data_IF_870473347230
#
_entry.id   IF_870473347230
#
_cell.length_a   1.000
_cell.length_b   1.000
_cell.length_c   1.000
_cell.angle_alpha   90.00
_cell.angle_beta   90.00
_cell.angle_gamma   90.00
#
_symmetry.space_group_name_H-M   'P 1'
#
loop_
_entity.id
_entity.type
_entity.pdbx_description
1 polymer ?
#
# COMPACT_ATOMS: atom_id res chain seq x y z
N UNK A 1 -13.54 -6.92 -14.45
CA UNK A 1 -12.76 -8.26 -13.04
C UNK A 1 -12.20 -7.78 -12.61
N UNK A 2 -12.01 -7.75 -10.90
CA UNK A 2 -10.55 -7.83 -10.05
C UNK A 2 -10.36 -8.80 -9.96
N UNK A 3 -9.19 -9.42 -9.80
CA UNK A 3 -8.81 -10.46 -8.85
C UNK A 3 -7.32 -10.36 -8.17
N UNK A 4 -7.40 -11.22 -6.90
CA UNK A 4 -6.54 -10.92 -6.16
C UNK A 4 -6.17 -11.67 -5.59
N UNK A 5 -4.87 -11.87 -4.66
CA UNK A 5 -4.44 -13.44 -3.52
C UNK A 5 -5.29 -13.54 -2.89
N UNK A 6 -5.92 -12.34 -2.04
CA UNK A 6 -6.39 -12.58 -0.71
C UNK A 6 -7.22 -11.07 -0.45
N UNK A 7 -8.56 -11.09 0.64
CA UNK A 7 -8.68 -9.54 0.61
C UNK A 7 -8.60 -9.47 2.45
N UNK A 8 -7.64 -9.99 2.88
CA UNK A 8 -7.11 -9.48 4.19
C UNK A 8 -6.56 -8.20 4.55
N UNK A 9 -6.31 -7.64 5.91
CA UNK A 9 -5.50 -6.57 6.03
C UNK A 9 -3.86 -6.25 5.27
N UNK A 10 -3.95 -5.45 4.55
CA UNK A 10 -3.11 -4.94 3.82
C UNK A 10 -3.16 -4.07 2.80
N UNK A 11 -1.72 -3.36 2.46
CA UNK A 11 -2.22 -2.10 2.16
C UNK A 11 -2.54 -2.74 0.42
N UNK A 12 -1.94 -3.51 -0.09
CA UNK A 12 -2.64 -3.88 -1.36
C UNK A 12 -3.91 -4.07 -1.70
N UNK A 13 -4.64 -5.13 -0.61
CA UNK A 13 -5.57 -5.41 -0.28
C UNK A 13 -6.63 -4.42 0.02
N UNK A 14 -6.10 -3.34 0.98
CA UNK A 14 -7.05 -2.07 0.97
C UNK A 14 -7.24 -1.36 -0.10
N UNK A 15 -6.23 -1.33 -1.28
CA UNK A 15 -6.33 -1.03 -2.38
C UNK A 15 -7.36 -1.01 -3.20
N UNK A 16 -7.19 -2.74 -3.73
CA UNK A 16 -7.87 -3.21 -4.35
C UNK A 16 -9.67 -2.94 -3.98
N UNK A 17 -9.59 -3.29 -2.49
CA UNK A 17 -11.03 -2.84 -1.71
C UNK A 17 -11.74 -1.16 -2.44
N UNK A 18 -10.49 -0.35 -2.45
CA UNK A 18 -11.14 1.31 -2.80
C UNK A 18 -10.72 1.21 -4.28
N UNK A 19 -10.11 0.74 -4.78
CA UNK A 19 -10.75 0.56 -6.37
C UNK A 19 -11.56 -0.08 -6.31
N UNK A 20 -12.12 -1.14 -6.13
CA UNK A 20 -13.51 -1.61 -6.56
C UNK A 20 -14.88 -0.81 -6.22
N UNK A 21 -14.33 -0.10 -5.00
CA UNK A 21 -15.98 1.01 -5.21
C UNK A 21 -15.73 2.04 -5.29
N UNK A 22 -14.47 2.50 -5.95
CA UNK A 22 -14.39 3.98 -6.48
C UNK A 22 -14.98 3.64 -8.01
N UNK A 23 -14.74 2.58 -8.66
CA UNK A 23 -15.47 2.19 -9.82
C UNK A 23 -16.36 1.94 -10.11
N UNK A 24 -17.14 1.52 -8.91
CA UNK A 24 -18.56 0.72 -8.87
C UNK A 24 -19.35 2.50 -8.64
N UNK A 25 -18.87 3.11 -7.96
CA UNK A 25 -19.45 4.61 -8.02
C UNK A 25 -19.49 5.07 -9.34
N UNK A 26 -18.50 5.08 -9.89
CA UNK A 26 -18.23 5.40 -11.46
C UNK A 26 -19.54 4.81 -12.40
N UNK A 27 -19.71 4.03 -11.68
CA UNK A 27 -20.88 3.26 -12.76
C UNK A 27 -20.05 1.98 -13.58
N UNK A 28 -19.03 1.64 -13.69
CA UNK A 28 -17.99 0.16 -13.58
C UNK A 28 -19.02 -0.75 -13.31
N UNK A 29 -19.20 -1.88 -13.82
CA UNK A 29 -19.19 -3.00 -13.48
C UNK A 29 -18.42 -3.91 -12.90
N UNK A 30 -18.95 -4.00 -11.95
CA UNK A 30 -17.10 -4.96 -10.86
C UNK A 30 -17.67 -5.81 -10.56
N UNK A 31 -16.99 -6.72 -10.33
CA UNK A 31 -16.67 -8.03 -9.13
C UNK A 31 -15.23 -8.32 -8.94
N UNK A 32 -15.33 -8.85 -7.78
CA UNK A 32 -13.72 -9.57 -6.92
C UNK A 32 -14.37 -10.51 -6.89
N UNK A 33 -12.95 -11.35 -7.20
CA UNK A 33 -12.40 -12.58 -6.97
C UNK A 33 -10.89 -12.82 -6.12
N UNK A 34 -11.24 -13.56 -5.07
CA UNK A 34 -10.15 -13.84 -4.63
C UNK A 34 -9.79 -15.43 -4.45
N UNK A 35 -8.26 -15.33 -4.92
CA UNK A 35 -7.58 -17.00 -4.72
C UNK A 35 -8.33 -17.70 -3.68
N UNK A 36 -7.64 -16.93 -2.22
CA UNK A 36 -7.97 -17.59 -1.05
C UNK A 36 -9.32 -17.38 -0.85
N UNK A 37 -9.73 -17.39 0.66
CA UNK A 37 -11.26 -16.98 1.33
C UNK A 37 -10.82 -15.66 1.22
N UNK A 38 -11.73 -14.78 1.21
CA UNK A 38 -11.40 -13.43 1.77
C UNK A 38 -12.03 -13.01 3.10
N UNK A 39 -11.37 -12.28 4.05
CA UNK A 39 -11.96 -12.31 5.07
C UNK A 39 -12.45 -10.25 5.56
N UNK A 40 -11.08 -9.43 5.25
CA UNK A 40 -11.39 -8.37 6.37
C UNK A 40 -12.16 -7.10 4.70
N UNK A 41 -12.12 -7.60 3.72
CA UNK A 41 -13.08 -6.10 3.00
C UNK A 41 -14.34 -6.99 2.78
N UNK A 42 -15.04 -8.34 2.33
CA UNK A 42 -15.46 -9.22 1.85
C UNK A 42 -16.79 -8.48 1.62
N UNK A 43 -17.28 -8.33 3.24
CA UNK A 43 -18.65 -8.11 3.67
C UNK A 43 -19.10 -6.45 3.48
N UNK A 44 -17.70 -5.66 3.43
CA UNK A 44 -18.09 -4.13 2.99
C UNK A 44 -18.19 -4.30 1.40
N UNK A 45 -17.21 -4.73 0.82
CA UNK A 45 -17.91 -4.97 -0.77
C UNK A 45 -18.62 -5.38 -1.22
N UNK A 46 -19.08 -6.58 -0.37
CA UNK A 46 -21.09 -6.92 -1.05
C UNK A 46 -21.91 -5.74 -0.58
N UNK A 47 -22.02 -5.36 1.16
CA UNK A 47 -22.95 -4.59 1.52
C UNK A 47 -22.66 -3.53 0.49
N UNK A 48 -21.92 -2.79 -0.27
CA UNK A 48 -22.14 -1.57 -1.46
C UNK A 48 -22.19 -2.28 -2.43
N UNK A 49 -22.99 -3.75 -2.64
CA UNK A 49 -23.45 -4.34 -3.97
C UNK A 49 -22.09 -4.76 -4.72
N UNK A 50 -21.08 -4.59 -4.45
CA UNK A 50 -19.89 -5.18 -5.34
C UNK A 50 -19.59 -7.04 -5.10
N UNK A 51 -20.04 -7.91 -6.03
CA UNK A 51 -20.25 -9.05 -5.88
C UNK A 51 -18.62 -9.81 -5.61
N UNK A 52 -18.46 -10.27 -4.41
CA UNK A 52 -17.23 -11.06 -3.94
C UNK A 52 -17.20 -12.12 -4.03
N UNK A 53 -16.24 -13.12 -4.95
CA UNK A 53 -15.95 -14.64 -4.97
C UNK A 53 -14.68 -14.95 -4.14
N UNK A 54 -15.00 -16.21 -4.13
CA UNK A 54 -13.77 -17.17 -3.43
C UNK A 54 -13.42 -18.28 -4.91
N UNK A 55 -12.35 -18.57 -4.81
CA UNK A 55 -11.99 -19.45 -5.33
C UNK A 55 -11.08 -21.22 -4.46
N UNK A 56 -11.69 -20.57 -3.10
CA UNK A 56 -11.46 -21.54 -2.08
C UNK A 56 -10.04 -22.40 -2.17
N UNK A 57 -8.71 -21.72 -3.13
CA UNK A 57 -7.80 -21.92 -2.65
C UNK A 57 -6.80 -22.09 -1.33
N UNK A 58 -6.02 -22.80 -1.14
CA UNK A 58 -5.13 -22.68 -0.35
C UNK A 58 -3.64 -22.26 -0.30
N UNK A 59 -3.09 -21.05 0.76
CA UNK A 59 -2.44 -20.55 0.52
C UNK A 59 -0.99 -21.45 0.20
N UNK A 60 -0.12 -21.04 -0.87
CA UNK A 60 0.90 -21.74 -1.53
C UNK A 60 0.67 -23.25 -2.46
N UNK A 61 -0.71 -23.21 -2.29
CA UNK A 61 -1.45 -24.31 -2.83
C UNK A 61 -2.16 -23.97 -4.13
N UNK A 62 -1.61 -23.94 -5.36
CA UNK A 62 -2.82 -23.78 -6.71
C UNK A 62 -3.34 -24.99 -6.61
N UNK A 63 -5.40 -24.86 -7.03
CA UNK A 63 -5.66 -26.34 -7.18
C UNK A 63 -6.05 -26.21 -8.50
N UNK A 64 -6.46 -27.29 -9.43
CA UNK A 64 -7.15 -27.17 -10.38
C UNK A 64 -8.82 -26.78 -10.45
N UNK A 65 -9.78 -27.41 -9.10
CA UNK A 65 -10.55 -26.76 -8.94
C UNK A 65 -10.64 -25.37 -8.80
N UNK A 66 -9.68 -24.46 -8.06
CA UNK A 66 -9.71 -23.45 -8.13
C UNK A 66 -9.80 -22.50 -9.42
N UNK A 67 -8.73 -23.53 -10.38
CA UNK A 67 -8.60 -22.66 -11.81
C UNK A 67 -9.94 -22.95 -12.83
N UNK A 68 -10.71 -24.14 -12.29
CA UNK A 68 -12.40 -24.43 -13.29
C UNK A 68 -13.18 -23.37 -12.82
N UNK A 69 -13.03 -22.48 -11.81
CA UNK A 69 -13.87 -21.52 -10.60
C UNK A 69 -13.75 -20.61 -10.95
N UNK A 70 -12.38 -20.29 -11.17
CA UNK A 70 -11.67 -18.90 -12.40
C UNK A 70 -12.58 -18.86 -13.61
N UNK A 71 -12.51 -20.02 -14.34
CA UNK A 71 -12.50 -20.08 -15.81
C UNK A 71 -14.55 -20.59 -15.69
N UNK A 72 -15.03 -20.14 -14.89
CA UNK A 72 -16.68 -20.83 -14.85
C UNK A 72 -16.68 -19.08 -14.01
N UNK A 73 -16.19 -18.52 -13.44
CA UNK A 73 -16.89 -16.69 -13.32
C UNK A 73 -16.30 -15.97 -14.75
N UNK A 74 -15.26 -16.08 -15.36
CA UNK A 74 -14.65 -15.99 -16.67
C UNK A 74 -16.17 -15.81 -17.67
N UNK A 75 -16.44 -17.37 -17.60
CA UNK A 75 -17.58 -17.49 -18.92
C UNK A 75 -18.47 -16.80 -18.18
N UNK A 76 -19.00 -16.97 -16.80
CA UNK A 76 -20.40 -16.04 -16.80
C UNK A 76 -20.36 -14.61 -16.58
N UNK A 77 -19.30 -14.07 -16.32
CA UNK A 77 -19.45 -12.46 -16.57
C UNK A 77 -19.08 -11.60 -17.05
N UNK A 78 -17.94 -12.20 -18.57
CA UNK A 78 -17.16 -12.77 -19.37
C UNK A 78 -16.80 -10.77 -19.35
N UNK A 79 -16.14 -10.77 -18.21
CA UNK A 79 -15.24 -9.38 -18.65
C UNK A 79 -14.68 -8.79 -19.22
N UNK A 80 -14.73 -7.82 -19.98
CA UNK A 80 -14.22 -6.83 -20.93
C UNK A 80 -12.12 -7.06 -20.71
N UNK A 81 -12.30 -6.48 -18.93
CA UNK A 81 -10.81 -6.01 -18.30
C UNK A 81 -11.04 -7.45 -17.08
N UNK A 82 -10.05 -7.83 -17.51
CA UNK A 82 -8.76 -8.82 -16.04
C UNK A 82 -8.06 -8.36 -15.61
N UNK A 83 -8.64 -7.43 -14.58
CA UNK A 83 -7.22 -6.60 -13.50
C UNK A 83 -6.76 -7.37 -12.28
N UNK A 84 -5.54 -7.74 -12.53
CA UNK A 84 -4.93 -9.11 -11.43
C UNK A 84 -4.04 -7.98 -10.42
N UNK A 85 -3.81 -8.32 -9.27
CA UNK A 85 -3.24 -7.71 -8.15
C UNK A 85 -2.64 -8.80 -7.59
N UNK A 86 -1.25 -8.36 -7.17
CA UNK A 86 -0.48 -9.30 -6.51
C UNK A 86 0.21 -10.40 -7.25
N UNK A 87 1.65 -11.24 -6.70
CA UNK A 87 2.04 -11.77 -7.52
C UNK A 87 1.35 -13.35 -8.19
N UNK A 88 0.54 -14.24 -7.39
CA UNK A 88 -0.08 -15.33 -7.69
C UNK A 88 -1.07 -15.03 -8.56
N UNK A 89 -2.23 -13.79 -8.04
CA UNK A 89 -3.25 -13.37 -9.07
C UNK A 89 -2.82 -13.36 -10.03
N UNK A 90 -1.33 -12.02 -10.36
CA UNK A 90 -0.63 -11.56 -11.81
C UNK A 90 -0.76 -12.34 -12.57
N UNK A 91 0.06 -14.08 -12.19
CA UNK A 91 0.67 -15.54 -12.97
C UNK A 91 -1.15 -15.80 -13.14
N UNK A 92 -1.99 -15.93 -12.55
CA UNK A 92 -3.13 -16.73 -12.60
C UNK A 92 -4.18 -15.63 -13.93
N UNK A 93 -3.92 -14.84 -13.80
CA UNK A 93 -4.90 -13.79 -14.94
C UNK A 93 -3.98 -14.51 -16.26
N UNK A 94 -3.16 -13.95 -16.12
CA UNK A 94 -1.72 -14.09 -16.99
C UNK A 94 -1.96 -16.05 -17.74
N UNK A 95 -1.79 -16.74 -17.10
CA UNK A 95 -2.20 -17.91 -18.00
C UNK A 95 -3.42 -18.17 -18.07
N UNK A 96 -4.36 -18.04 -17.68
CA UNK A 96 -6.18 -18.44 -17.76
C UNK A 96 -6.28 -17.36 -18.80
N UNK A 97 -5.73 -16.46 -19.51
CA UNK A 97 -5.91 -15.90 -20.72
C UNK A 97 -5.38 -16.98 -22.07
N UNK A 98 -5.14 -18.27 -21.38
CA UNK A 98 -4.48 -19.01 -22.15
C UNK A 98 -5.40 -20.10 -22.78
N UNK A 99 -6.11 -20.32 -21.45
CA UNK A 99 -7.50 -21.21 -21.36
C UNK A 99 -8.99 -20.48 -21.62
N UNK A 100 -9.03 -19.62 -21.59
CA UNK A 100 -10.63 -18.34 -22.02
C UNK A 100 -9.60 -17.10 -22.38
N UNK A 101 -10.61 -16.93 -23.68
CA UNK A 101 -11.03 -15.04 -24.71
C UNK A 101 -10.99 -14.47 -23.37
N UNK A 102 -9.64 -13.26 -22.96
CA UNK A 102 -10.20 -12.04 -22.01
C UNK A 102 -9.75 -11.21 -23.23
N UNK A 103 -10.41 -10.12 -23.08
CA UNK A 103 -10.09 -8.90 -24.25
C UNK A 103 -9.06 -8.01 -23.77
N UNK A 104 -9.24 -7.67 -22.66
CA UNK A 104 -7.79 -7.16 -21.75
C UNK A 104 -7.17 -7.64 -20.34
N UNK A 105 -6.27 -7.99 -20.35
CA UNK A 105 -5.47 -8.49 -18.54
C UNK A 105 -4.27 -7.42 -18.63
N UNK A 106 -4.48 -6.91 -17.00
CA UNK A 106 -4.04 -6.07 -16.55
C UNK A 106 -2.92 -6.82 -15.10
N UNK A 107 -2.05 -6.66 -15.11
CA UNK A 107 -1.14 -7.01 -13.78
C UNK A 107 -0.74 -5.44 -13.03
N UNK A 108 -1.26 -5.45 -11.67
CA UNK A 108 -0.75 -4.42 -10.58
C UNK A 108 0.23 -5.09 -9.57
N UNK A 109 1.74 -4.19 -9.48
CA UNK A 109 2.80 -4.72 -8.94
C UNK A 109 2.76 -4.03 -7.80
N UNK A 110 2.70 -4.33 -6.86
CA UNK A 110 2.67 -3.50 -5.01
C UNK A 110 4.06 -3.72 -4.65
N UNK A 111 5.01 -4.24 -5.20
CA UNK A 111 6.28 -4.65 -4.53
C UNK A 111 7.42 -4.40 -4.96
N UNK A 112 8.68 -3.58 -4.37
CA UNK A 112 10.25 -3.89 -4.76
C UNK A 112 10.56 -5.32 -4.90
N UNK A 113 9.96 -5.90 -3.83
CA UNK A 113 10.73 -7.32 -4.24
C UNK A 113 9.64 -8.47 -3.74
N UNK A 114 8.87 -9.20 -4.96
CA UNK A 114 8.26 -10.41 -4.49
C UNK A 114 8.99 -11.41 -4.04
N UNK A 115 9.86 -11.64 -3.75
CA UNK A 115 10.80 -12.72 -3.35
C UNK A 115 12.22 -12.41 -2.64
N UNK A 116 11.89 -12.73 -0.76
CA UNK A 116 13.43 -12.71 -0.43
C UNK A 116 13.79 -11.03 0.24
N UNK A 117 15.06 -10.94 1.03
CA UNK A 117 15.19 -9.51 1.82
C UNK A 117 16.40 -8.73 0.72
N UNK A 118 16.34 -9.24 -0.63
CA UNK A 118 17.33 -8.77 -0.92
C UNK A 118 16.54 -8.37 -2.34
N UNK A 119 16.21 -6.91 -2.52
CA UNK A 119 15.31 -6.16 -3.95
C UNK A 119 15.91 -6.31 -5.06
N UNK A 120 17.65 -6.16 -5.02
CA UNK A 120 18.45 -6.12 -5.94
C UNK A 120 18.38 -7.42 -6.76
N UNK A 121 18.86 -8.51 -6.30
CA UNK A 121 18.46 -9.38 -6.94
C UNK A 121 17.47 -9.82 -7.74
N UNK A 122 17.34 -11.03 -9.13
CA UNK A 122 16.90 -11.24 -10.03
C UNK A 122 16.36 -12.76 -9.36
N UNK A 123 14.83 -12.78 -8.75
CA UNK A 123 14.48 -14.32 -8.34
C UNK A 123 13.42 -14.64 -9.47
N UNK A 124 13.00 -16.13 -8.46
CA UNK A 124 11.99 -17.19 -9.40
C UNK A 124 11.28 -16.06 -9.80
N UNK A 125 10.64 -14.89 -8.76
CA UNK A 125 9.11 -13.94 -9.28
C UNK A 125 9.52 -13.53 -10.39
N UNK A 126 10.50 -12.76 -10.61
CA UNK A 126 11.07 -11.61 -11.37
C UNK A 126 11.07 -12.50 -12.98
N UNK A 127 11.60 -14.09 -13.19
CA UNK A 127 11.72 -14.65 -13.94
C UNK A 127 10.18 -15.16 -14.66
N UNK A 128 9.51 -15.48 -13.79
CA UNK A 128 8.14 -15.86 -13.86
C UNK A 128 7.27 -14.85 -14.34
N UNK A 129 7.30 -13.08 -14.09
CA UNK A 129 6.97 -12.40 -14.57
C UNK A 129 7.68 -12.07 -16.37
N UNK A 130 8.97 -12.57 -16.42
CA UNK A 130 9.48 -12.26 -17.75
C UNK A 130 8.71 -13.24 -18.58
N UNK A 131 9.28 -14.54 -18.14
CA UNK A 131 8.54 -15.32 -18.76
C UNK A 131 6.80 -15.50 -19.32
N UNK A 132 5.86 -15.05 -18.23
CA UNK A 132 4.63 -14.39 -18.86
C UNK A 132 4.22 -13.30 -19.23
N UNK A 133 5.43 -12.05 -19.28
CA UNK A 133 4.65 -10.73 -19.49
C UNK A 133 3.80 -10.61 -20.57
N UNK A 134 4.14 -11.44 -21.56
CA UNK A 134 3.84 -11.18 -23.29
C UNK A 134 2.10 -11.43 -23.06
N UNK A 135 1.69 -12.50 -21.60
CA UNK A 135 0.14 -12.69 -21.54
C UNK A 135 -0.72 -11.49 -20.77
N UNK A 136 -0.06 -10.51 -20.84
CA UNK A 136 -0.67 -9.15 -20.13
C UNK A 136 -0.70 -7.82 -21.17
N UNK A 137 -1.58 -7.54 -21.30
CA UNK A 137 -1.70 -6.39 -22.32
C UNK A 137 -1.03 -4.96 -21.33
N UNK A 138 -1.11 -4.92 -20.09
CA UNK A 138 -0.40 -3.94 -19.04
C UNK A 138 0.20 -4.49 -17.68
N UNK A 139 1.39 -3.88 -17.76
CA UNK A 139 1.63 -4.24 -16.22
C UNK A 139 2.09 -3.19 -15.52
N UNK A 140 1.13 -2.64 -14.72
CA UNK A 140 1.05 -1.70 -13.66
C UNK A 140 1.91 -1.24 -12.47
N UNK A 141 2.38 -0.74 -11.98
CA UNK A 141 3.78 -0.21 -11.11
C UNK A 141 2.73 0.65 -10.20
N UNK A 142 2.84 0.33 -8.45
CA UNK A 142 2.24 1.35 -7.92
C UNK A 142 3.35 2.86 -7.49
N UNK A 143 4.20 2.58 -7.79
CA UNK A 143 5.12 4.02 -8.21
C UNK A 143 6.08 3.74 -9.13
N UNK A 144 7.14 4.76 -9.33
CA UNK A 144 8.49 4.98 -10.19
C UNK A 144 9.67 4.09 -10.25
N UNK A 145 9.57 4.11 -8.47
CA UNK A 145 10.92 3.00 -7.96
C UNK A 145 10.66 1.96 -8.40
N UNK A 146 9.04 1.25 -8.60
CA UNK A 146 9.18 -0.37 -8.29
C UNK A 146 8.88 -0.55 -9.94
N UNK A 147 8.49 0.14 -10.70
CA UNK A 147 8.99 0.40 -12.26
C UNK A 147 9.64 0.08 -12.77
N UNK A 148 11.08 0.85 -12.17
CA UNK A 148 12.70 0.91 -12.70
C UNK A 148 12.84 -0.35 -12.27
N UNK A 149 12.69 -0.93 -11.09
CA UNK A 149 13.36 -1.89 -10.74
C UNK A 149 12.94 -3.04 -11.71
N UNK A 150 11.32 -3.12 -11.69
CA UNK A 150 11.11 -4.59 -12.82
C UNK A 150 11.68 -4.12 -13.79
N UNK A 151 11.74 -2.84 -14.34
CA UNK A 151 12.10 -2.94 -15.66
C UNK A 151 13.82 -3.17 -15.91
N UNK A 152 14.66 -2.87 -14.71
CA UNK A 152 15.75 -2.97 -14.77
C UNK A 152 16.48 -4.96 -14.60
N UNK A 153 15.66 -5.46 -14.00
CA UNK A 153 15.30 -6.71 -13.38
C UNK A 153 15.29 -7.50 -14.90
N UNK A 154 14.88 -6.66 -16.38
CA UNK A 154 14.02 -7.52 -17.34
C UNK A 154 12.48 -8.01 -16.65
N UNK A 155 12.05 -8.19 -15.91
CA UNK A 155 10.71 -8.81 -15.48
C UNK A 155 9.77 -8.50 -16.10
N UNK A 156 9.56 -6.87 -16.46
CA UNK A 156 8.49 -6.39 -17.40
C UNK A 156 9.18 -5.98 -18.58
N UNK A 157 8.42 -5.75 -19.70
CA UNK A 157 8.49 -5.06 -20.83
C UNK A 157 8.34 -3.62 -20.70
N UNK A 158 9.19 -2.19 -20.62
CA UNK A 158 9.08 -0.82 -20.41
C UNK A 158 7.63 -0.95 -21.56
N UNK A 159 7.73 -1.23 -22.57
CA UNK A 159 6.66 -1.06 -23.48
C UNK A 159 5.19 -1.42 -23.32
N UNK A 160 5.27 -2.30 -22.48
CA UNK A 160 3.59 -2.46 -21.53
C UNK A 160 3.36 -2.28 -19.97
N UNK A 161 4.56 -1.71 -19.59
CA UNK A 161 4.75 -0.86 -18.46
C UNK A 161 3.81 0.57 -18.08
N UNK A 162 2.93 0.38 -17.09
CA UNK A 162 2.80 1.60 -16.59
C UNK A 162 2.49 2.31 -15.05
N UNK A 163 2.68 3.51 -14.81
CA UNK A 163 2.44 3.41 -13.38
C UNK A 163 1.07 4.44 -12.77
N UNK A 164 1.21 3.72 -11.82
CA UNK A 164 -0.28 4.48 -11.59
C UNK A 164 -0.31 4.46 -10.01
N UNK A 165 -0.74 5.52 -9.21
CA UNK A 165 -0.33 4.99 -7.77
C UNK A 165 -1.60 4.29 -7.35
N UNK A 166 -1.33 3.83 -5.50
CA UNK A 166 -2.25 3.91 -5.12
C UNK A 166 -3.11 4.69 -4.83
N UNK A 167 -4.44 4.90 -4.23
CA UNK A 167 -5.52 6.13 -4.14
C UNK A 167 -5.97 5.62 -2.83
N UNK A 168 -6.40 7.04 -2.25
CA UNK A 168 -7.10 7.36 -1.06
C UNK A 168 -8.02 7.92 -0.71
N UNK A 169 -9.32 7.73 0.08
CA UNK A 169 -10.20 8.42 -0.12
C UNK A 169 -10.11 9.77 0.69
N UNK A 170 -9.72 11.03 0.71
CA UNK A 170 -9.56 12.14 1.17
C UNK A 170 -10.63 12.29 2.62
N UNK A 171 -11.78 12.12 2.42
CA UNK A 171 -12.92 11.83 3.41
C UNK A 171 -12.84 11.19 5.17
N UNK A 172 -11.91 10.17 4.77
CA UNK A 172 -11.56 9.47 5.74
C UNK A 172 -10.33 9.81 6.82
N UNK A 173 -9.74 11.22 6.65
CA UNK A 173 -8.77 11.92 7.05
C UNK A 173 -8.98 13.16 7.47
N UNK A 174 -10.61 13.06 7.21
CA UNK A 174 -11.34 14.93 7.81
C UNK A 174 -12.27 14.38 9.07
N UNK A 175 -11.21 14.86 10.21
CA UNK A 175 -11.67 14.37 11.17
C UNK A 175 -12.66 15.78 12.20
N UNK A 176 -13.33 15.23 13.00
CA UNK A 176 -14.22 16.42 13.55
C UNK A 176 -13.01 17.17 14.95
N UNK A 177 -13.66 18.47 14.99
CA UNK A 177 -12.85 18.99 16.07
C UNK A 177 -12.98 18.38 17.66
N UNK A 178 -11.75 18.82 18.17
CA UNK A 178 -11.70 18.16 19.25
C UNK A 178 -11.35 16.72 19.39
N UNK A 179 -10.97 15.50 18.18
CA UNK A 179 -10.61 14.48 18.21
C UNK A 179 -9.29 13.91 18.70
N UNK A 180 -8.78 15.09 18.62
CA UNK A 180 -6.86 14.94 18.98
C UNK A 180 -6.97 15.02 20.33
N UNK A 181 -8.05 16.08 21.34
CA UNK A 181 -7.52 16.08 22.69
C UNK A 181 -8.14 14.52 23.31
N UNK A 182 -9.12 14.36 22.65
CA UNK A 182 -9.66 13.24 22.91
C UNK A 182 -9.41 12.26 23.18
N UNK A 183 -8.26 11.70 22.18
CA UNK A 183 -7.64 10.63 21.49
C UNK A 183 -6.15 10.90 22.42
N UNK A 184 -5.98 11.86 22.99
CA UNK A 184 -4.36 12.04 23.58
C UNK A 184 -5.08 11.96 24.98
N UNK A 185 -6.10 12.32 25.37
CA UNK A 185 -6.59 12.12 26.52
C UNK A 185 -6.95 10.62 27.02
N UNK A 186 -7.49 9.52 25.71
CA UNK A 186 -7.89 8.29 26.32
C UNK A 186 -6.58 7.64 26.21
N UNK A 187 -5.03 8.13 25.39
CA UNK A 187 -4.06 7.24 25.84
C UNK A 187 -2.99 8.04 26.76
N UNK A 188 -3.67 8.75 27.74
CA UNK A 188 -2.98 9.07 28.86
C UNK A 188 -1.05 10.06 28.09
N UNK A 189 -1.47 10.91 27.36
CA UNK A 189 -0.41 11.71 26.74
C UNK A 189 -0.64 13.05 26.99
N UNK A 190 0.26 13.32 27.57
CA UNK A 190 0.87 15.15 28.21
C UNK A 190 0.68 15.46 26.68
N UNK A 191 1.42 16.99 26.95
CA UNK A 191 1.87 18.17 25.88
C UNK A 191 2.86 17.52 24.98
N UNK A 192 3.74 16.55 25.41
CA UNK A 192 5.11 16.51 24.50
C UNK A 192 5.14 15.97 23.53
N UNK A 193 5.94 15.65 22.58
CA UNK A 193 6.32 15.09 21.27
C UNK A 193 5.67 13.83 21.14
N UNK A 194 4.72 13.76 20.30
CA UNK A 194 4.37 11.89 19.94
C UNK A 194 4.11 11.52 18.61
N UNK A 195 5.56 11.12 18.22
CA UNK A 195 5.58 9.96 17.25
C UNK A 195 4.80 8.88 17.30
N UNK A 196 4.31 8.75 16.02
CA UNK A 196 3.68 7.41 15.40
C UNK A 196 4.11 6.93 14.55
N UNK A 197 4.20 5.63 14.48
CA UNK A 197 4.49 4.74 13.57
C UNK A 197 3.11 3.49 13.60
N UNK A 198 2.76 3.18 12.11
CA UNK A 198 1.78 2.35 11.73
C UNK A 198 2.32 1.17 10.80
N UNK A 199 1.83 -0.27 11.06
CA UNK A 199 2.37 -1.25 10.07
C UNK A 199 2.61 -2.46 10.46
N UNK A 200 2.39 -3.09 10.05
CA UNK A 200 3.06 -5.12 10.03
C UNK A 200 4.09 -4.81 10.34
N UNK A 201 3.94 -5.57 12.22
CA UNK A 201 5.78 -5.77 12.81
C UNK A 201 5.95 -6.88 12.21
N UNK A 202 6.87 -6.52 11.13
CA UNK A 202 8.07 -7.18 10.53
C UNK A 202 9.53 -6.88 9.66
N UNK A 203 9.75 -7.72 9.37
CA UNK A 203 11.52 -7.33 8.77
C UNK A 203 11.52 -6.05 7.90
N UNK A 204 10.65 -6.19 7.31
CA UNK A 204 10.78 -4.86 6.16
C UNK A 204 10.22 -3.47 6.44
N UNK A 205 9.72 -3.52 7.87
CA UNK A 205 9.73 -2.29 8.58
C UNK A 205 10.50 -1.64 9.17
N UNK A 206 11.44 -2.48 9.31
CA UNK A 206 12.54 -2.32 10.61
C UNK A 206 12.49 -1.46 11.64
N UNK A 207 11.26 -1.78 12.39
CA UNK A 207 11.35 -1.13 13.65
C UNK A 207 12.50 -1.17 15.01
N UNK A 208 13.47 -2.20 14.64
CA UNK A 208 14.67 -1.98 15.23
C UNK A 208 15.41 -0.91 15.14
N UNK A 209 15.86 -0.68 13.90
CA UNK A 209 16.57 0.79 13.43
C UNK A 209 15.42 1.79 14.28
N UNK A 210 14.36 1.65 14.42
CA UNK A 210 13.34 2.97 14.94
C UNK A 210 13.70 3.16 16.46
N UNK A 211 13.51 1.40 17.40
CA UNK A 211 13.75 1.52 18.10
C UNK A 211 15.17 1.90 18.95
N UNK A 212 16.09 2.03 18.03
CA UNK A 212 17.57 2.32 18.37
C UNK A 212 17.74 3.71 18.27
N UNK A 213 16.54 4.46 17.07
CA UNK A 213 16.95 5.70 16.88
C UNK A 213 16.12 6.84 18.50
N UNK A 214 14.57 5.85 19.00
CA UNK A 214 13.96 6.41 20.65
C UNK A 214 15.05 6.69 21.00
N UNK A 215 16.26 5.58 21.48
CA UNK A 215 16.76 5.48 21.96
C UNK A 215 17.72 6.76 22.48
N UNK A 216 17.82 7.67 21.93
CA UNK A 216 18.62 8.93 20.88
C UNK A 216 17.33 10.16 21.25
N UNK A 217 16.42 9.69 21.77
CA UNK A 217 14.86 11.04 21.59
C UNK A 217 14.90 10.49 23.14
N UNK A 218 15.31 11.05 24.50
CA UNK A 218 14.68 10.52 25.66
C UNK A 218 13.41 11.68 25.72
N UNK A 219 13.22 12.56 25.02
CA UNK A 219 11.72 13.39 26.21
C UNK A 219 10.26 13.06 24.57
N UNK A 220 11.10 12.07 24.00
CA UNK A 220 9.89 12.32 22.73
C UNK A 220 9.33 10.52 23.07
N UNK A 221 8.07 10.58 23.06
CA UNK A 221 7.14 9.51 23.33
C UNK A 221 6.46 8.94 21.99
N UNK A 222 6.76 7.23 21.13
CA UNK A 222 6.63 6.46 20.09
C UNK A 222 5.43 5.69 20.17
N UNK A 223 4.27 6.15 19.57
CA UNK A 223 3.04 5.33 19.72
C UNK A 223 2.86 3.76 18.49
N UNK A 224 3.41 2.80 18.67
CA UNK A 224 3.25 1.67 17.41
C UNK A 224 2.06 0.90 17.46
N UNK A 225 1.26 1.50 16.27
CA UNK A 225 0.25 0.83 16.10
C UNK A 225 0.32 -0.40 15.00
N UNK A 226 -0.09 -1.73 15.21
CA UNK A 226 0.27 -2.71 14.50
C UNK A 226 0.49 -4.02 15.45
N UNK A 227 0.65 -5.11 14.71
CA UNK A 227 0.75 -6.29 15.00
C UNK A 227 1.47 -7.23 13.44
N UNK A 228 2.25 -8.06 14.12
CA UNK A 228 2.95 -8.78 13.68
C UNK A 228 3.99 -10.18 13.61
N UNK A 229 4.64 -11.18 13.31
CA UNK A 229 5.63 -11.74 13.62
C UNK A 229 6.80 -11.69 14.87
N UNK A 230 7.12 -10.01 14.23
CA UNK A 230 8.17 -9.86 15.56
C UNK A 230 7.37 -8.88 16.91
N UNK A 231 6.38 -9.13 17.06
CA UNK A 231 5.59 -8.44 18.01
C UNK A 231 6.25 -8.30 19.66
N UNK A 232 6.63 -9.93 19.77
CA UNK A 232 7.32 -10.06 20.98
C UNK A 232 8.90 -9.69 20.94
N UNK A 233 9.72 -9.74 19.81
CA UNK A 233 11.08 -9.68 19.94
C UNK A 233 11.10 -8.02 19.96
N UNK A 234 10.33 -7.00 19.22
CA UNK A 234 10.54 -5.59 19.61
C UNK A 234 10.03 -4.95 20.78
N UNK A 235 8.70 -5.53 21.69
CA UNK A 235 8.44 -5.46 23.00
C UNK A 235 9.44 -5.66 23.86
N UNK A 236 10.33 -6.98 23.29
CA UNK A 236 11.56 -7.06 24.20
C UNK A 236 12.51 -5.97 24.54
N UNK A 237 12.89 -5.65 22.68
CA UNK A 237 14.00 -4.42 22.60
C UNK A 237 13.59 -3.43 23.18
N UNK A 238 12.27 -2.80 23.23
CA UNK A 238 12.07 -2.02 23.97
C UNK A 238 11.99 -1.48 25.56
N UNK A 239 11.69 -2.85 25.86
CA UNK A 239 12.02 -2.48 27.54
C UNK A 239 13.03 -1.68 28.60
N UNK A 240 14.14 -1.40 27.63
CA UNK A 240 14.97 -0.01 28.37
C UNK A 240 14.53 1.42 28.00
N UNK A 241 13.38 1.38 27.10
CA UNK A 241 12.67 2.54 26.70
C UNK A 241 11.37 2.80 27.55
N UNK A 242 11.29 2.40 28.47
CA UNK A 242 10.08 1.96 28.76
C UNK A 242 8.72 2.37 28.71
N UNK A 243 7.89 3.40 29.28
CA UNK A 243 6.67 3.90 28.86
C UNK A 243 6.95 4.90 27.43
N UNK A 244 8.14 5.04 26.79
CA UNK A 244 8.27 6.20 26.06
C UNK A 244 7.89 5.25 24.91
N UNK A 245 7.47 3.99 24.90
CA UNK A 245 7.52 3.51 23.38
C UNK A 245 6.06 2.27 23.67
N UNK A 246 5.12 2.58 23.51
CA UNK A 246 3.56 2.15 23.27
C UNK A 246 3.24 1.66 22.44
N UNK A 247 3.01 -0.10 22.56
CA UNK A 247 2.39 -1.21 21.18
C UNK A 247 1.18 -0.98 21.62
N UNK A 248 0.37 -0.14 20.97
CA UNK A 248 -0.94 -0.31 20.54
C UNK A 248 -1.87 -1.51 20.08
N UNK A 249 -1.08 -2.43 19.16
CA UNK A 249 -1.62 -3.60 18.76
C UNK A 249 -2.08 -3.23 17.43
N UNK A 250 -3.41 -4.06 16.99
CA UNK A 250 -4.14 -3.74 15.59
C UNK A 250 -5.12 -2.81 15.85
N UNK A 251 -5.02 -1.76 15.53
CA UNK A 251 -5.92 -0.11 15.81
C UNK A 251 -6.97 -0.23 14.40
N UNK A 252 -8.18 -0.24 14.42
CA UNK A 252 -8.88 0.24 13.04
C UNK A 252 -9.03 2.53 12.75
N UNK A 253 -8.30 2.79 14.32
CA UNK A 253 -8.45 4.18 14.05
C UNK A 253 -7.50 4.63 13.79
N UNK A 254 -6.55 4.41 13.09
CA UNK A 254 -5.62 4.92 12.70
C UNK A 254 -5.66 6.15 12.50
N UNK A 255 -6.64 6.76 11.57
CA UNK A 255 -6.38 8.54 11.41
C UNK A 255 -6.79 9.29 12.42
N UNK A 256 -7.44 8.75 13.57
CA UNK A 256 -7.49 9.58 14.80
C UNK A 256 -6.00 9.62 15.30
N UNK A 257 -5.50 8.36 15.27
CA UNK A 257 -4.35 8.26 15.91
C UNK A 257 -3.21 9.28 15.48
N UNK A 258 -3.11 9.44 14.11
CA UNK A 258 -2.53 10.10 13.02
C UNK A 258 -2.91 12.00 13.61
N UNK A 259 -3.88 12.38 14.04
CA UNK A 259 -4.28 13.48 14.30
C UNK A 259 -4.04 13.70 15.78
N UNK A 260 -3.58 12.85 16.81
CA UNK A 260 -3.30 12.80 17.98
C UNK A 260 -1.86 13.07 18.04
N UNK A 261 -1.44 12.98 16.85
CA UNK A 261 0.27 12.59 17.03
C UNK A 261 0.77 14.36 16.23
N UNK A 262 1.93 14.11 16.51
CA UNK A 262 3.02 15.84 15.79
C UNK A 262 3.31 15.20 14.63
N UNK A 263 4.30 14.09 14.54
CA UNK A 263 5.21 13.43 13.73
C UNK A 263 4.62 11.75 13.13
N UNK A 264 5.19 11.39 11.82
CA UNK A 264 5.04 10.30 11.42
C UNK A 264 6.01 9.80 11.26
N UNK A 265 6.61 8.08 11.81
CA UNK A 265 7.93 7.71 11.59
C UNK A 265 8.09 6.86 10.57
N UNK A 266 8.62 6.61 9.36
CA UNK A 266 8.73 5.11 9.05
C UNK A 266 10.06 4.70 8.50
N UNK A 267 10.61 3.31 9.37
CA UNK A 267 12.09 3.15 8.81
C UNK A 267 12.31 2.08 8.35
N UNK A 268 11.08 1.53 7.05
CA UNK A 268 11.70 0.50 6.53
C UNK A 268 12.65 0.29 5.38
N UNK A 269 12.97 -0.54 5.01
CA UNK A 269 13.96 -1.21 4.03
C UNK A 269 13.45 -1.47 2.52
N UNK A 270 12.07 -2.06 2.56
CA UNK A 270 12.07 -2.53 1.05
C UNK A 270 10.48 -1.94 1.53
N UNK A 271 9.68 -1.02 0.53
CA UNK A 271 8.35 -0.49 0.22
C UNK A 271 7.61 -0.32 -1.44
N UNK A 272 6.86 -0.69 -1.74
CA UNK A 272 6.56 -0.21 -3.10
C UNK A 272 5.85 1.17 -3.19
N UNK A 273 4.75 1.17 -2.38
CA UNK A 273 4.32 2.79 -1.94
C UNK A 273 3.65 2.60 -0.82
N UNK A 274 4.12 2.75 0.50
CA UNK A 274 3.46 2.66 1.24
C UNK A 274 2.31 3.25 1.84
N UNK A 275 1.15 3.19 1.57
CA UNK A 275 0.00 3.38 1.94
C UNK A 275 -0.30 4.22 3.91
N UNK A 276 0.21 3.57 4.39
CA UNK A 276 0.31 4.28 5.61
C UNK A 276 1.27 5.75 5.84
N UNK A 277 2.08 5.91 4.74
CA UNK A 277 2.77 7.28 4.39
C UNK A 277 1.93 8.11 3.55
N UNK A 278 0.54 7.74 2.94
CA UNK A 278 -0.22 8.35 2.31
C UNK A 278 -0.82 8.92 3.10
N UNK A 279 -1.40 7.80 3.72
CA UNK A 279 -2.74 8.15 5.06
C UNK A 279 -1.56 9.71 5.99
N UNK A 280 -0.50 9.10 6.89
CA UNK A 280 -0.10 10.29 7.31
C UNK A 280 0.11 11.89 6.69
N UNK A 281 0.42 11.76 5.07
CA UNK A 281 0.21 12.82 4.18
C UNK A 281 -1.53 13.18 4.24
N UNK A 282 -2.13 12.25 3.71
CA UNK A 282 -3.21 13.10 3.99
C UNK A 282 -4.19 13.67 5.36
N UNK A 283 -3.85 12.96 6.72
CA UNK A 283 -3.73 13.96 7.55
C UNK A 283 -3.68 14.98 7.79
N UNK A 284 -2.31 15.17 7.12
CA UNK A 284 -1.32 16.59 7.52
C UNK A 284 -0.26 16.45 8.59
N UNK A 285 0.28 15.22 9.00
CA UNK A 285 1.10 14.81 9.98
C UNK A 285 2.34 14.78 9.09
N UNK A 286 3.55 15.32 9.32
CA UNK A 286 4.49 15.46 8.42
C UNK A 286 5.35 14.45 9.28
N UNK A 287 6.29 13.74 8.05
CA UNK A 287 6.76 12.43 8.49
C UNK A 287 8.36 12.40 8.40
N UNK A 288 9.52 11.95 8.72
CA UNK A 288 10.76 11.13 8.41
C UNK A 288 10.26 9.85 8.27
N UNK A 289 10.99 10.03 7.31
CA UNK A 289 10.62 7.86 6.67
C UNK A 289 12.30 8.06 6.05
N UNK A 290 12.61 6.16 5.80
CA UNK A 290 13.80 5.83 4.95
C UNK A 290 13.63 6.08 3.39
N UNK A 291 14.31 6.64 2.62
CA UNK A 291 14.17 6.88 1.39
C UNK A 291 14.63 5.70 0.73
N UNK A 292 13.19 4.75 0.59
CA UNK A 292 13.50 3.33 -0.07
C UNK A 292 11.87 3.01 -0.69
N UNK A 293 11.84 2.58 -1.98
CA UNK A 293 11.33 2.51 -3.06
C UNK A 293 10.10 3.67 -3.35
N UNK A 294 8.86 3.70 -3.18
CA UNK A 294 7.98 4.88 -3.63
C UNK A 294 8.20 5.91 -2.09
N UNK A 295 8.45 5.85 -1.15
CA UNK A 295 8.48 6.71 -0.04
C UNK A 295 9.09 8.24 -0.58
N UNK A 296 10.26 8.47 -1.65
CA UNK A 296 10.43 9.62 -2.27
C UNK A 296 9.37 10.23 -3.33
N UNK A 297 8.36 9.30 -3.55
CA UNK A 297 7.17 10.05 -4.27
C UNK A 297 6.09 10.30 -3.57
N UNK A 298 6.05 10.07 -2.18
CA UNK A 298 5.05 10.72 -1.15
C UNK A 298 5.67 11.55 -0.24
N UNK A 299 6.82 11.75 0.46
CA UNK A 299 7.11 12.37 1.25
C UNK A 299 8.87 13.32 -0.03
N UNK A 300 8.77 14.61 0.14
CA UNK A 300 9.41 15.68 -0.63
C UNK A 300 10.37 15.99 0.19
N UNK A 301 11.45 15.58 0.32
CA UNK A 301 12.57 15.77 1.50
C UNK A 301 12.60 17.55 1.82
N UNK A 302 12.53 17.97 2.77
CA UNK A 302 12.63 19.58 3.67
C UNK A 302 11.23 19.92 3.35
N UNK A 303 10.12 19.40 2.32
CA UNK A 303 9.39 20.55 2.01
C UNK A 303 7.56 19.86 2.44
N UNK A 304 7.64 18.10 2.32
CA UNK A 304 6.95 17.40 3.34
C UNK A 304 6.58 16.66 4.61
N UNK A 305 8.14 16.90 4.53
CA UNK A 305 9.04 15.94 5.99
C UNK A 305 10.59 15.84 5.36
N UNK A 306 10.82 15.21 6.04
CA UNK A 306 12.48 14.54 5.88
C UNK A 306 12.94 12.83 5.55
N UNK A 307 13.90 12.74 4.43
CA UNK A 307 14.10 11.72 4.36
C UNK A 307 15.75 11.58 4.43
N UNK A 308 15.58 9.83 5.24
CA UNK A 308 16.96 9.51 6.25
C UNK A 308 17.34 8.36 4.90
N UNK A 309 18.11 7.72 5.08
CA UNK A 309 19.08 6.76 4.45
C UNK A 309 18.34 5.46 5.47
N UNK A 310 18.18 4.41 4.97
CA UNK A 310 17.99 3.11 5.65
C UNK A 310 18.98 2.62 6.56
N UNK A 311 18.10 1.93 8.05
CA UNK A 311 19.42 1.07 8.49
C UNK A 311 19.97 1.89 9.82
N UNK A 312 19.94 3.31 9.33
CA UNK A 312 20.69 4.65 9.90
C UNK A 312 19.71 5.09 11.26
N UNK A 313 20.31 4.47 12.31
CA UNK A 313 19.39 5.07 13.36
C UNK A 313 19.83 6.20 13.84
N UNK A 314 20.95 6.64 13.94
CA UNK A 314 21.73 7.92 14.08
C UNK A 314 20.52 9.12 13.05
N UNK A 315 20.92 9.12 11.80
CA UNK A 315 20.64 9.91 10.45
C UNK A 315 19.10 9.82 11.29
N UNK A 316 18.22 8.67 11.43
CA UNK A 316 17.10 8.46 11.60
C UNK A 316 16.40 9.54 13.22
N UNK A 317 17.53 9.13 14.12
CA UNK A 317 16.92 10.01 15.21
C UNK A 317 17.54 11.78 14.97
N UNK A 318 18.30 11.85 14.20
CA UNK A 318 18.65 13.19 13.58
C UNK A 318 17.61 14.15 12.97
N UNK A 319 16.74 13.22 11.26
CA UNK A 319 15.62 14.07 11.57
C UNK A 319 14.48 14.18 12.29
N UNK A 320 14.33 13.29 13.17
CA UNK A 320 13.31 13.01 13.76
C UNK A 320 13.73 14.10 15.41
N UNK A 321 14.57 14.27 15.91
CA UNK A 321 15.13 15.56 16.63
C UNK A 321 14.77 16.40 16.00
N UNK A 322 15.29 17.14 14.65
CA UNK A 322 14.67 18.42 13.98
C UNK A 322 13.71 18.20 13.52
N UNK A 323 13.02 17.46 13.16
CA UNK A 323 11.15 17.83 13.58
C UNK A 323 10.74 17.97 14.13
N UNK A 324 11.12 17.64 15.42
CA UNK A 324 10.61 17.95 16.95
C UNK A 324 10.69 19.53 17.65
N UNK A 325 11.82 19.35 17.28
CA UNK A 325 12.13 20.90 17.33
C UNK A 325 12.02 21.94 16.49
N UNK A 326 11.57 21.98 15.09
CA UNK A 326 10.16 22.94 14.57
C UNK A 326 9.67 23.65 15.38
N UNK A 327 9.74 25.06 15.26
CA UNK A 327 8.76 26.12 15.63
C UNK A 327 7.11 24.76 15.02
N UNK A 328 5.98 25.12 15.66
CA UNK A 328 4.29 24.49 15.61
C UNK A 328 4.12 25.09 14.45
N UNK A 329 4.40 26.42 14.02
CA UNK A 329 4.22 26.97 12.71
C UNK A 329 4.12 25.99 11.53
N UNK A 330 6.01 26.08 11.74
CA UNK A 330 6.85 25.32 10.27
C UNK A 330 6.30 23.53 10.39
N UNK A 331 6.11 23.23 11.58
CA UNK A 331 5.35 21.84 11.56
C UNK A 331 4.31 22.22 10.94
N UNK A 332 3.47 22.66 11.15
CA UNK A 332 1.98 22.94 10.77
C UNK A 332 2.03 22.88 8.77
N UNK A 333 3.33 23.90 8.58
CA UNK A 333 3.18 24.14 7.03
C UNK A 333 4.32 23.23 6.66
N UNK A 334 4.86 22.13 7.05
CA UNK A 334 5.47 20.81 6.15
C UNK A 334 4.12 19.83 6.22
N UNK A 335 3.29 19.76 7.15
CA UNK A 335 1.81 18.63 7.08
C UNK A 335 0.60 19.52 6.04
N UNK A 336 0.69 21.08 5.96
CA UNK A 336 0.21 21.16 5.39
C UNK A 336 0.42 20.68 3.65
N UNK A 337 1.73 21.00 3.66
CA UNK A 337 2.80 21.11 2.13
C UNK A 337 2.43 19.23 1.58
N UNK A 338 2.35 18.86 2.74
CA UNK A 338 2.09 16.85 2.50
C UNK A 338 1.00 16.74 1.98
N UNK A 339 -0.02 17.66 3.00
CA UNK A 339 -1.62 16.75 2.29
C UNK A 339 -2.40 17.44 1.18
N UNK A 340 -1.33 18.91 0.91
CA UNK A 340 -1.75 19.32 -0.88
C UNK A 340 -0.81 18.22 -1.34
N UNK A 341 0.34 17.82 -1.63
CA UNK A 341 1.16 16.89 -2.27
C UNK A 341 -0.20 15.38 -2.17
N UNK A 342 -0.49 14.92 -1.19
CA UNK A 342 -1.04 13.82 -1.17
C UNK A 342 -2.64 13.98 -2.00
N UNK A 343 -2.65 14.93 -2.06
CA UNK A 343 -4.61 15.16 -2.53
C UNK A 343 -4.48 15.15 -4.33
N UNK A 344 -3.27 15.79 -4.69
CA UNK A 344 -2.79 16.14 -5.91
C UNK A 344 -2.85 14.79 -6.37
N UNK A 345 -1.70 14.20 -5.50
CA UNK A 345 -0.99 12.40 -6.45
C UNK A 345 -1.49 11.69 -6.07
N UNK A 346 -2.61 11.05 -5.22
CA UNK A 346 -3.10 9.77 -4.34
C UNK A 346 -4.77 10.10 -3.82
N UNK A 347 -5.17 11.24 -4.56
CA UNK A 347 -6.69 10.87 -4.45
C UNK A 347 -7.07 9.84 -5.18
N UNK A 348 -8.38 9.22 -4.59
CA UNK A 348 -8.74 8.12 -4.97
C UNK A 348 -9.39 8.21 -6.39
N UNK A 349 -10.43 9.47 -6.54
CA UNK A 349 -11.22 9.38 -7.55
C UNK A 349 -10.31 9.58 -8.83
N UNK A 350 -9.44 10.28 -8.28
CA UNK A 350 -8.54 10.66 -9.68
C UNK A 350 -7.48 9.43 -9.75
N UNK A 351 -7.27 8.90 -9.07
CA UNK A 351 -6.66 7.45 -9.80
C UNK A 351 -7.50 6.52 -9.96
N UNK A 352 -8.62 6.18 -9.73
CA UNK A 352 -9.57 5.35 -10.17
C UNK A 352 -10.27 6.33 -12.08
N UNK A 353 -10.13 7.32 -11.94
CA UNK A 353 -10.07 8.58 -13.23
C UNK A 353 -8.96 7.23 -14.38
N UNK A 354 -7.95 7.53 -14.16
CA UNK A 354 -6.26 7.08 -14.63
C UNK A 354 -6.77 5.60 -14.69
N UNK A 355 -7.70 4.64 -13.79
CA UNK A 355 -7.08 3.22 -14.04
C UNK A 355 -9.05 3.07 -15.27
N UNK A 356 -9.65 3.68 -15.12
CA UNK A 356 -10.99 3.79 -15.79
C UNK A 356 -10.37 4.39 -17.49
N UNK A 357 -9.45 5.12 -17.89
CA UNK A 357 -9.03 5.71 -19.08
C UNK A 357 -8.10 4.45 -19.63
N UNK A 358 -7.14 3.66 -18.71
CA UNK A 358 -6.23 2.65 -19.07
C UNK A 358 -7.58 1.58 -19.18
N UNK A 359 -8.63 1.36 -19.03
CA UNK A 359 -9.27 -0.20 -19.45
C UNK A 359 -9.90 0.04 -20.72
N UNK A 360 -10.17 1.33 -20.67
CA UNK A 360 -11.07 1.86 -22.02
C UNK A 360 -10.09 1.92 -23.10
N UNK A 361 -9.25 2.25 -23.03
CA UNK A 361 -7.89 2.22 -24.34
C UNK A 361 -6.95 1.05 -24.54
N UNK A 362 -7.74 0.17 -23.16
CA UNK A 362 -7.16 -1.50 -23.66
C UNK A 362 -8.13 -2.18 -24.35
N UNK A 363 -9.46 -2.23 -24.13
CA UNK A 363 -10.74 -2.52 -25.15
C UNK A 363 -10.89 -1.70 -26.48
N UNK A 364 -10.88 -0.58 -26.54
CA UNK A 364 -10.37 -0.10 -27.34
C UNK A 364 -9.78 -0.68 -28.44
N UNK A 365 -8.10 -1.03 -28.23
CA UNK A 365 -7.03 -1.27 -28.77
C UNK A 365 -7.71 -3.07 -29.02
N UNK A 366 -7.79 -4.11 -28.27
CA UNK A 366 -8.86 -4.82 -28.60
C UNK A 366 -9.85 -5.01 -29.66
N UNK A 367 -10.51 -4.40 -29.06
CA UNK A 367 -11.78 -4.49 -30.67
C UNK A 367 -10.85 -3.85 -31.99
N UNK A 368 -10.35 -2.60 -32.12
CA UNK A 368 -9.79 -2.10 -33.40
C UNK A 368 -8.38 -3.62 -33.76
N UNK A 369 -7.93 -4.04 -33.19
CA UNK A 369 -7.37 -5.31 -33.78
C UNK A 369 -8.10 -6.56 -34.15
N UNK A 370 -8.98 -6.75 -34.13
CA UNK A 370 -10.58 -7.64 -34.10
C UNK A 370 -11.37 -7.05 -35.83
N UNK A 371 -11.07 -5.91 -36.20
CA UNK A 371 -11.57 -5.59 -37.22
C UNK A 371 -10.28 -5.70 -38.70
N UNK A 372 -10.59 -6.36 -39.97
CA UNK A 372 -9.75 -6.96 -40.49
C UNK A 372 -9.32 -5.75 -41.39
#
# INVERSE_FOLDING_TARGET
MLLCTNLARGGAETQVALLAAALHRRGVDVCVVSLLEPSAYAEELRASGIPVHSLGMRPGRPSIAGILRLLSHLRQFRPAVLHAHLFHANLFARLVRLLCPIPVVISTIHSMAESGRDSARIGTRDRLYQLTDWLSDRSVCVSRAVAERHAGAGAVSAARMAVIPNGLDPARFVLSSGTRERVRASLGLGDGFVWLAAGRLMWKKDYVTMLEAMARLPEATLLIAGDGPLSEELRTLARPLGERVRFLGLREDVAELMLASDGFVLSSVVEGLPMVLMEAAMSGLPSVATGVGGVREIVVDGETGFVVPPKDPAALAAAMQRLANLPREDRLRLGDAARRHALASFDLDGVAAEWENLYRDGVRRAAGALEP
#
